data_IF_838285872910
#
_entry.id   IF_838285872910
#
_cell.length_a   1.000
_cell.length_b   1.000
_cell.length_c   1.000
_cell.angle_alpha   90.00
_cell.angle_beta   90.00
_cell.angle_gamma   90.00
#
_symmetry.space_group_name_H-M   'P 1'
#
loop_
_entity.id
_entity.type
_entity.pdbx_description
1 polymer ?
#
# COMPACT_ATOMS: atom_id res chain seq x y z
N UNK A 1 1.17 25.46 -24.17
CA UNK A 1 0.78 26.06 -23.07
C UNK A 1 -0.70 25.76 -23.04
N UNK A 2 -1.50 24.61 -23.15
CA UNK A 2 -3.14 24.27 -22.87
C UNK A 2 -3.54 23.93 -22.41
N UNK A 3 -2.31 22.88 -21.12
CA UNK A 3 -2.95 22.01 -20.31
C UNK A 3 -3.33 22.68 -18.86
N UNK A 4 -2.67 23.95 -18.70
CA UNK A 4 -2.75 24.47 -17.28
C UNK A 4 -4.00 25.12 -16.82
N UNK A 5 -4.95 25.61 -17.55
CA UNK A 5 -5.81 26.11 -18.09
C UNK A 5 -7.24 24.88 -17.53
N UNK A 6 -6.84 23.53 -18.05
CA UNK A 6 -8.31 22.27 -17.35
C UNK A 6 -7.60 21.99 -16.45
N UNK A 7 -6.79 22.21 -15.94
CA UNK A 7 -6.02 21.41 -14.60
C UNK A 7 -6.33 22.48 -13.03
N UNK A 8 -6.23 23.70 -13.35
CA UNK A 8 -6.96 24.58 -12.71
C UNK A 8 -8.15 24.65 -11.76
N UNK A 9 -9.12 24.49 -12.47
CA UNK A 9 -10.68 24.47 -11.98
C UNK A 9 -10.95 22.94 -11.46
N UNK A 10 -10.35 21.98 -11.61
CA UNK A 10 -10.45 20.73 -10.80
C UNK A 10 -9.78 20.69 -9.42
N UNK A 11 -8.46 21.37 -9.58
CA UNK A 11 -7.79 21.76 -8.21
C UNK A 11 -9.13 22.23 -7.72
N UNK A 12 -9.44 23.79 -8.03
CA UNK A 12 -10.39 24.61 -7.13
C UNK A 12 -11.84 24.10 -6.52
N UNK A 13 -12.15 23.35 -7.60
CA UNK A 13 -13.23 21.98 -7.60
C UNK A 13 -13.10 20.85 -5.78
N UNK A 14 -11.90 20.61 -5.98
CA UNK A 14 -11.61 19.96 -4.78
C UNK A 14 -11.25 20.21 -3.64
N UNK A 15 -10.67 21.59 -3.69
CA UNK A 15 -10.75 22.44 -3.06
C UNK A 15 -11.85 23.21 -2.07
N UNK A 16 -13.15 22.64 -2.26
CA UNK A 16 -14.31 23.32 -2.26
C UNK A 16 -15.31 22.16 -1.26
N UNK A 17 -15.02 20.76 -1.17
CA UNK A 17 -15.57 20.15 -0.56
C UNK A 17 -15.38 19.67 0.62
N UNK A 18 -16.62 19.98 1.77
CA UNK A 18 -16.81 20.01 3.11
C UNK A 18 -16.58 18.64 3.29
N UNK A 19 -15.77 18.17 4.14
CA UNK A 19 -15.57 17.23 4.97
C UNK A 19 -15.98 16.61 5.62
N UNK A 20 -16.83 15.50 4.91
CA UNK A 20 -18.40 14.70 5.26
C UNK A 20 -17.91 14.18 6.59
N UNK A 21 -18.84 14.06 7.70
CA UNK A 21 -18.18 13.02 8.82
C UNK A 21 -18.31 12.19 8.39
N UNK A 22 -17.65 11.10 9.53
CA UNK A 22 -17.36 9.57 9.41
C UNK A 22 -17.80 8.36 8.59
N UNK A 23 -19.59 8.80 9.42
CA UNK A 23 -21.04 8.48 8.82
C UNK A 23 -21.19 8.61 7.04
N UNK A 24 -20.36 9.08 6.65
CA UNK A 24 -20.64 9.69 5.05
C UNK A 24 -19.79 9.17 4.34
N UNK A 25 -18.43 8.20 5.02
CA UNK A 25 -17.62 7.98 4.41
C UNK A 25 -17.73 5.92 3.78
N UNK A 26 -19.09 5.95 4.52
CA UNK A 26 -19.93 4.80 3.83
C UNK A 26 -20.81 4.73 2.52
N UNK A 27 -21.05 5.85 2.25
CA UNK A 27 -21.79 6.13 1.01
C UNK A 27 -21.01 7.19 0.38
N UNK A 28 -19.88 6.18 -0.17
CA UNK A 28 -18.47 6.74 -1.12
C UNK A 28 -19.15 7.96 -2.36
N UNK A 29 -18.14 8.54 -2.48
CA UNK A 29 -17.89 9.93 -3.74
C UNK A 29 -19.26 9.65 -4.64
N UNK A 30 -19.42 8.67 -5.01
CA UNK A 30 -20.51 8.02 -6.59
C UNK A 30 -21.57 9.00 -6.67
N UNK A 31 -22.35 9.35 -5.74
CA UNK A 31 -23.97 10.32 -5.71
C UNK A 31 -23.22 11.91 -6.36
N UNK A 32 -21.82 12.08 -6.09
CA UNK A 32 -21.51 13.40 -6.89
C UNK A 32 -21.18 13.24 -8.03
N UNK A 33 -20.65 12.17 -8.68
CA UNK A 33 -20.00 11.97 -9.68
C UNK A 33 -21.09 11.55 -10.60
N UNK A 34 -22.22 10.51 -10.18
CA UNK A 34 -23.27 10.00 -10.87
C UNK A 34 -23.86 11.66 -11.61
N UNK A 35 -24.24 12.55 -10.83
CA UNK A 35 -24.75 14.08 -11.15
C UNK A 35 -24.27 14.73 -11.94
N UNK A 36 -22.76 14.14 -12.05
CA UNK A 36 -21.82 14.56 -12.99
C UNK A 36 -21.86 13.90 -14.13
N UNK A 37 -22.46 13.51 -14.37
CA UNK A 37 -22.10 11.86 -15.49
C UNK A 37 -20.80 11.19 -15.74
N UNK A 38 -20.24 11.33 -14.52
CA UNK A 38 -18.44 10.80 -14.83
C UNK A 38 -18.85 9.74 -14.47
N UNK A 39 -19.61 8.65 -13.96
CA UNK A 39 -20.01 7.80 -13.29
C UNK A 39 -20.84 7.08 -13.09
N UNK A 40 -21.02 5.54 -13.53
CA UNK A 40 -21.96 4.83 -13.66
C UNK A 40 -22.20 3.31 -12.50
N UNK A 41 -23.16 3.15 -12.26
CA UNK A 41 -23.43 1.68 -11.95
C UNK A 41 -22.42 0.78 -12.14
N UNK A 42 -22.57 0.84 -13.85
CA UNK A 42 -22.01 -0.70 -14.35
C UNK A 42 -20.44 -0.04 -14.09
N UNK A 43 -19.64 0.59 -14.31
CA UNK A 43 -18.41 1.20 -13.63
C UNK A 43 -18.04 0.62 -12.30
N UNK A 44 -19.12 1.20 -11.29
CA UNK A 44 -18.66 0.81 -10.08
C UNK A 44 -18.92 -0.78 -9.69
N UNK A 45 -19.72 -1.58 -10.76
CA UNK A 45 -19.91 -2.96 -10.76
C UNK A 45 -18.34 -3.17 -11.09
N UNK A 46 -18.10 -2.87 -11.85
CA UNK A 46 -16.50 -3.41 -12.66
C UNK A 46 -15.51 -2.93 -11.93
N UNK A 47 -15.30 -1.91 -11.67
CA UNK A 47 -14.17 -1.13 -10.70
C UNK A 47 -14.33 -2.28 -9.06
N UNK A 48 -15.57 -2.64 -8.80
CA UNK A 48 -15.65 -3.46 -7.45
C UNK A 48 -14.99 -4.84 -7.18
N UNK A 49 -15.42 -5.37 -8.71
CA UNK A 49 -14.97 -6.69 -9.36
C UNK A 49 -13.70 -6.98 -9.34
N UNK A 50 -12.87 -5.74 -10.10
CA UNK A 50 -11.51 -5.18 -10.56
C UNK A 50 -10.66 -5.03 -9.28
N UNK A 51 -10.90 -4.78 -8.56
CA UNK A 51 -10.77 -4.15 -7.11
C UNK A 51 -10.74 -5.72 -5.92
N UNK A 52 -11.42 -6.19 -5.88
CA UNK A 52 -11.56 -7.36 -5.26
C UNK A 52 -10.53 -8.16 -6.19
N UNK A 53 -10.31 -8.57 -7.47
CA UNK A 53 -9.34 -9.27 -8.20
C UNK A 53 -7.72 -8.71 -7.95
N UNK A 54 -7.35 -7.99 -8.06
CA UNK A 54 -6.37 -7.16 -7.82
C UNK A 54 -5.48 -7.23 -6.15
N UNK A 55 -7.15 -7.42 -5.14
CA UNK A 55 -6.77 -7.83 -3.68
C UNK A 55 -6.35 -9.10 -3.66
N UNK A 56 -6.75 -10.03 -4.16
CA UNK A 56 -6.87 -11.05 -3.78
C UNK A 56 -5.71 -12.21 -4.67
N UNK A 57 -5.21 -11.18 -5.67
CA UNK A 57 -3.95 -11.49 -6.42
C UNK A 57 -2.37 -11.21 -5.83
N UNK A 58 -2.68 -9.86 -5.46
CA UNK A 58 -1.70 -9.29 -3.99
C UNK A 58 -1.85 -10.50 -2.63
N UNK A 59 -2.76 -11.21 -2.15
CA UNK A 59 -3.19 -11.91 -1.08
C UNK A 59 -1.80 -12.94 -1.62
N UNK A 60 -2.28 -13.47 -2.63
CA UNK A 60 -2.06 -14.87 -3.32
C UNK A 60 -0.41 -15.08 -3.89
N UNK A 61 -0.10 -13.45 -3.91
CA UNK A 61 1.32 -13.27 -4.67
C UNK A 61 2.20 -12.98 -3.30
N UNK A 62 1.48 -12.65 -1.92
CA UNK A 62 2.48 -12.30 -1.37
C UNK A 62 2.82 -13.49 -0.22
N UNK A 63 1.45 -14.13 -0.52
CA UNK A 63 1.15 -15.67 0.32
C UNK A 63 2.54 -16.85 0.15
N UNK A 64 2.71 -16.53 -1.55
CA UNK A 64 3.82 -17.24 -2.24
C UNK A 64 5.71 -17.08 -1.77
N UNK A 65 5.54 -16.00 -1.36
CA UNK A 65 6.95 -15.27 -1.47
C UNK A 65 7.54 -15.90 0.11
N UNK A 66 8.54 -16.49 0.01
CA UNK A 66 9.64 -16.93 0.94
C UNK A 66 9.96 -15.51 2.16
N UNK A 67 9.88 -15.99 3.03
CA UNK A 67 10.40 -15.14 4.26
C UNK A 67 11.58 -14.31 3.92
N UNK A 68 12.03 -13.68 4.60
CA UNK A 68 13.42 -12.47 4.10
C UNK A 68 14.25 -13.13 5.27
N UNK A 69 16.01 -13.14 4.65
CA UNK A 69 16.86 -13.85 5.25
C UNK A 69 17.00 -13.43 6.83
N UNK A 70 16.91 -13.93 7.92
CA UNK A 70 17.18 -14.07 9.20
C UNK A 70 18.84 -12.67 9.29
N UNK A 71 19.51 -12.75 8.42
CA UNK A 71 20.45 -11.86 8.01
C UNK A 71 19.93 -10.39 8.00
N UNK A 72 18.70 -10.29 7.10
CA UNK A 72 18.64 -9.16 6.99
C UNK A 72 17.82 -8.49 8.71
N UNK A 73 17.77 -8.70 9.28
CA UNK A 73 17.54 -8.50 10.84
C UNK A 73 18.57 -7.73 11.33
N UNK A 74 19.74 -7.81 10.81
CA UNK A 74 20.83 -6.65 11.45
C UNK A 74 21.34 -5.99 10.41
N UNK A 75 20.45 -5.91 8.94
CA UNK A 75 20.71 -4.87 8.17
C UNK A 75 19.60 -3.56 8.32
N UNK A 76 20.04 -2.59 7.80
CA UNK A 76 19.44 -1.15 7.77
C UNK A 76 19.11 -0.64 9.14
N UNK A 77 19.75 -1.09 10.24
CA UNK A 77 19.50 -0.48 11.54
C UNK A 77 20.72 1.16 11.89
N UNK A 78 21.45 1.65 10.70
CA UNK A 78 22.18 2.27 10.88
C UNK A 78 22.87 2.36 9.66
N UNK A 79 23.31 3.74 8.77
CA UNK A 79 23.74 3.68 7.37
C UNK A 79 24.86 2.55 7.20
N UNK A 80 25.91 2.34 8.34
CA UNK A 80 26.69 1.45 8.13
C UNK A 80 26.60 0.48 9.09
N UNK A 81 26.71 -1.15 9.19
CA UNK A 81 26.43 -2.11 10.20
C UNK A 81 27.93 -1.80 10.93
N UNK A 82 27.10 -1.38 12.08
CA UNK A 82 28.54 -1.32 13.30
C UNK A 82 28.94 -2.97 13.62
N UNK A 83 29.91 -2.41 14.41
CA UNK A 83 31.18 -3.65 14.55
C UNK A 83 30.31 -4.45 15.41
N UNK A 84 29.43 -3.98 16.72
CA UNK A 84 28.73 -5.00 17.80
C UNK A 84 27.48 -5.68 16.89
N UNK A 85 27.23 -4.99 15.85
CA UNK A 85 26.03 -5.50 15.23
C UNK A 85 26.54 -6.84 14.41
N UNK A 86 27.62 -7.13 13.88
CA UNK A 86 28.03 -7.90 13.27
C UNK A 86 28.95 -9.08 13.91
N UNK A 87 29.26 -9.03 15.09
CA UNK A 87 29.91 -9.64 16.51
C UNK A 87 28.07 -10.33 16.48
N UNK A 88 27.01 -10.04 16.96
CA UNK A 88 25.91 -10.23 17.14
C UNK A 88 25.26 -11.25 15.85
N UNK A 89 25.40 -10.78 14.50
CA UNK A 89 25.15 -11.83 13.87
C UNK A 89 25.76 -12.94 13.21
N UNK A 90 27.20 -12.75 14.06
CA UNK A 90 28.16 -14.11 13.63
C UNK A 90 27.86 -15.23 15.01
N UNK A 91 27.35 -14.44 16.54
CA UNK A 91 26.48 -15.39 17.65
C UNK A 91 25.52 -16.19 16.66
N UNK A 92 24.57 -15.51 16.22
CA UNK A 92 23.53 -16.35 15.87
C UNK A 92 23.47 -17.26 14.59
N UNK A 93 24.53 -16.98 14.06
CA UNK A 93 24.98 -17.97 12.61
C UNK A 93 25.97 -18.92 13.23
N UNK A 94 26.78 -18.79 14.35
CA UNK A 94 26.68 -20.13 15.74
C UNK A 94 25.76 -20.65 15.94
N UNK A 95 24.71 -20.25 16.37
CA UNK A 95 23.65 -20.80 17.41
C UNK A 95 22.76 -21.75 16.78
N UNK A 96 22.95 -20.98 15.06
CA UNK A 96 21.63 -22.00 14.11
C UNK A 96 22.35 -22.31 13.73
N UNK A 97 23.44 -22.98 13.68
CA UNK A 97 24.67 -23.95 12.91
C UNK A 97 24.49 -25.69 14.58
N UNK A 98 24.64 -24.89 15.01
CA UNK A 98 24.73 -26.10 16.74
C UNK A 98 23.06 -26.37 16.45
N UNK A 99 21.98 -25.81 16.25
CA UNK A 99 20.41 -25.84 16.74
C UNK A 99 19.76 -26.02 15.11
N UNK A 100 19.93 -26.47 14.42
CA UNK A 100 19.03 -26.07 13.26
C UNK A 100 18.04 -26.64 13.11
N UNK A 101 17.75 -27.48 14.60
CA UNK A 101 16.20 -28.98 14.20
C UNK A 101 15.39 -27.75 15.42
N UNK A 102 15.33 -26.58 16.21
CA UNK A 102 14.68 -25.96 16.63
C UNK A 102 14.51 -24.68 16.07
#
# INVERSE_FOLDING_TARGET
MKNIKIILPILNLLSQCPSPPLSFLAELPTKSFQRRKLWSEERDKELKKQSKQLVLDSIKKSESKLKPSWKEMFQDVYHEMAQHLKDQMKEVEGHLKIYKEH
#
